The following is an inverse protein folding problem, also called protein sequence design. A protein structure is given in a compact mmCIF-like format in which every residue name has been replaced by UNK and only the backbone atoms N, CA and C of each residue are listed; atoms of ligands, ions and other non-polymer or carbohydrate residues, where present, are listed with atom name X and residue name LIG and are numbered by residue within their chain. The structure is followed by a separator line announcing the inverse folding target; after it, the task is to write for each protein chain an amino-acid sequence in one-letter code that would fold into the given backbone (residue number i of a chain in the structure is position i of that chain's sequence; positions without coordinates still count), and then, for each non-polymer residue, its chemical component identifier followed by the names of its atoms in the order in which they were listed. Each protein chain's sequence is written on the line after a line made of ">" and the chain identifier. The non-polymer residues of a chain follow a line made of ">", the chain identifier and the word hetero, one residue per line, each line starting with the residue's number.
data_IF_645866825578
#
_entry.id   IF_645866825578
#
_cell.length_a   1.000
_cell.length_b   1.000
_cell.length_c   1.000
_cell.angle_alpha   90.00
_cell.angle_beta   90.00
_cell.angle_gamma   90.00
#
_symmetry.space_group_name_H-M   'P 1'
#
loop_
_entity.id
_entity.type
_entity.pdbx_description
1 polymer ?
#
# COMPACT_ATOMS: atom_id res chain seq x y z
N UNK A 1 13.22 -11.33 -13.08
CA UNK A 1 12.42 -12.30 -13.69
C UNK A 1 11.06 -11.74 -12.90
N UNK A 2 10.01 -11.38 -13.93
CA UNK A 2 8.60 -11.07 -13.34
C UNK A 2 7.42 -11.68 -14.36
N UNK A 3 6.55 -12.23 -13.66
CA UNK A 3 5.74 -12.96 -14.41
C UNK A 3 3.94 -12.60 -14.11
N UNK A 4 3.32 -12.78 -14.83
CA UNK A 4 1.44 -12.63 -14.75
C UNK A 4 1.33 -13.09 -13.61
N UNK A 5 0.60 -12.59 -12.22
CA UNK A 5 -0.18 -13.30 -11.13
C UNK A 5 1.14 -12.89 -10.14
N UNK A 6 2.17 -12.64 -10.10
CA UNK A 6 3.00 -12.13 -9.31
C UNK A 6 2.90 -11.13 -8.11
N UNK A 7 2.65 -11.25 -6.75
CA UNK A 7 2.37 -10.62 -5.73
C UNK A 7 3.49 -9.12 -5.75
N UNK A 8 2.29 -7.95 -5.70
CA UNK A 8 2.92 -6.77 -4.93
C UNK A 8 2.48 -6.08 -4.41
N UNK A 9 3.69 -5.27 -3.62
CA UNK A 9 3.16 -4.28 -2.28
C UNK A 9 3.11 -3.00 -2.68
N UNK A 10 2.14 -2.11 -2.36
CA UNK A 10 1.94 -0.91 -2.51
C UNK A 10 2.39 -0.09 -1.13
N UNK A 11 1.44 -0.76 0.10
CA UNK A 11 1.93 -0.44 1.06
C UNK A 11 2.11 -1.34 2.33
N UNK A 12 2.94 -1.51 2.66
CA UNK A 12 3.72 -2.39 3.05
C UNK A 12 5.17 -2.60 3.57
N UNK A 13 5.82 -3.79 4.26
CA UNK A 13 7.15 -4.19 4.06
C UNK A 13 6.97 -5.99 3.61
N UNK A 14 7.70 -6.10 2.41
CA UNK A 14 8.37 -7.02 1.70
C UNK A 14 9.89 -7.12 1.61
N UNK A 15 10.44 -8.06 2.86
CA UNK A 15 11.65 -8.49 3.04
C UNK A 15 12.13 -7.60 3.97
N UNK A 16 13.11 -7.17 3.03
CA UNK A 16 14.15 -5.74 4.07
C UNK A 16 13.18 -4.68 3.80
N UNK A 17 12.91 -4.48 2.42
CA UNK A 17 12.18 -3.00 1.85
C UNK A 17 10.58 -2.80 2.64
N UNK A 18 9.88 -1.72 2.52
CA UNK A 18 9.22 -1.08 3.60
C UNK A 18 8.96 0.31 2.06
N UNK A 19 7.27 -0.12 2.26
CA UNK A 19 6.74 1.56 1.75
C UNK A 19 5.42 1.87 2.60
N UNK A 20 6.02 2.79 3.01
CA UNK A 20 5.03 2.99 4.25
C UNK A 20 4.10 4.20 3.22
N UNK A 21 2.54 4.32 4.44
CA UNK A 21 1.01 5.72 3.85
C UNK A 21 2.12 6.89 3.84
N UNK A 22 3.21 7.31 4.69
CA UNK A 22 3.64 8.45 4.53
C UNK A 22 4.57 8.85 3.43
N UNK A 23 5.25 7.64 2.95
CA UNK A 23 5.97 7.65 1.57
C UNK A 23 5.16 8.03 0.70
N UNK A 24 4.02 7.59 0.09
CA UNK A 24 2.77 8.01 -0.70
C UNK A 24 2.47 9.22 0.04
N UNK A 25 1.90 9.53 1.08
CA UNK A 25 1.93 11.07 1.01
C UNK A 25 2.84 12.05 0.86
N UNK A 26 4.11 11.85 0.82
CA UNK A 26 5.18 12.32 0.56
C UNK A 26 5.31 12.80 -0.99
N UNK A 27 4.93 11.45 -1.58
CA UNK A 27 5.25 11.43 -3.43
C UNK A 27 3.90 12.36 -3.59
N UNK A 28 2.99 12.91 -3.05
CA UNK A 28 1.48 13.23 -3.54
C UNK A 28 0.90 14.05 -2.89
N UNK A 29 1.67 14.56 -2.10
CA UNK A 29 1.40 16.34 -1.46
C UNK A 29 0.56 16.06 -0.33
N UNK A 30 0.16 15.26 0.11
CA UNK A 30 -1.25 14.90 1.16
C UNK A 30 -0.23 14.68 2.49
N UNK A 31 -1.32 13.99 3.68
CA UNK A 31 -0.55 13.17 4.59
C UNK A 31 -1.61 11.56 4.84
N UNK A 32 -0.87 10.75 5.31
CA UNK A 32 -0.69 9.47 5.44
C UNK A 32 -2.61 9.15 5.21
N UNK A 33 -3.03 10.06 6.30
CA UNK A 33 -4.38 9.87 6.42
C UNK A 33 -5.34 9.76 5.41
N UNK A 34 -4.82 10.78 4.46
CA UNK A 34 -5.56 10.88 3.10
C UNK A 34 -5.61 9.70 2.22
N UNK A 35 -4.18 9.38 2.28
CA UNK A 35 -3.61 7.59 1.77
C UNK A 35 -4.45 6.50 1.94
N UNK A 36 -4.95 6.50 3.02
CA UNK A 36 -5.33 5.07 3.89
C UNK A 36 -6.69 5.26 3.30
N UNK A 37 -7.95 6.68 3.91
CA UNK A 37 -8.57 6.77 3.68
C UNK A 37 -9.37 6.45 2.09
N UNK A 38 -8.35 7.16 1.00
CA UNK A 38 -8.72 7.07 -0.21
C UNK A 38 -8.89 5.53 -0.83
N UNK A 39 -8.29 4.32 -0.13
CA UNK A 39 -8.54 3.35 -0.45
C UNK A 39 -10.24 2.80 -0.46
N UNK A 40 -10.47 2.95 -1.58
CA UNK A 40 -11.69 2.61 -1.70
C UNK A 40 -12.60 1.25 -1.18
N UNK A 41 -14.01 1.66 -0.65
CA UNK A 41 -14.78 0.65 -0.26
C UNK A 41 -14.74 -0.81 -1.25
N UNK A 42 -14.51 -0.71 -2.21
CA UNK A 42 -14.30 -1.84 -3.35
C UNK A 42 -12.94 -2.55 -3.21
N UNK A 43 -12.17 -2.32 -2.42
CA UNK A 43 -10.90 -2.92 -2.02
C UNK A 43 -11.60 -4.08 -1.20
N UNK A 44 -10.98 -5.57 -1.06
CA UNK A 44 -11.61 -6.24 -0.39
C UNK A 44 -10.28 -6.45 1.00
N UNK A 45 -11.13 -5.95 2.10
CA UNK A 45 -10.48 -6.11 3.11
C UNK A 45 -10.46 -7.62 3.99
N UNK A 46 -8.98 -8.02 4.36
CA UNK A 46 -8.60 -9.38 4.71
C UNK A 46 -8.49 -9.55 6.22
N UNK A 47 -8.75 -9.95 7.20
CA UNK A 47 -8.35 -9.17 8.41
C UNK A 47 -7.93 -10.65 8.62
N UNK A 48 -6.72 -10.65 9.63
CA UNK A 48 -5.39 -11.66 9.92
C UNK A 48 -5.51 -12.22 11.32
N UNK A 49 -5.71 -12.82 12.64
CA UNK A 49 -5.22 -13.05 13.71
C UNK A 49 -3.84 -12.63 13.86
#
# INVERSE_FOLDING_TARGET
>A
NVSIGDEVMLIGKQGNDQISADEIADKTDTISYEVVCGIHSNVKRIYKN
#
